data_IF_052213901059
#
_entry.id   IF_052213901059
#
_cell.length_a   1.000
_cell.length_b   1.000
_cell.length_c   1.000
_cell.angle_alpha   90.00
_cell.angle_beta   90.00
_cell.angle_gamma   90.00
#
_symmetry.space_group_name_H-M   'P 1'
#
loop_
_entity.id
_entity.type
_entity.pdbx_description
1 polymer ?
#
# COMPACT_ATOMS: atom_id res chain seq x y z
N UNK A 1 14.17 13.33 8.32
CA UNK A 1 12.91 12.99 8.44
C UNK A 1 12.00 12.28 9.93
N UNK A 2 11.17 12.98 9.80
CA UNK A 2 10.16 12.38 11.61
C UNK A 2 9.55 11.31 11.55
N UNK A 3 9.54 10.36 12.81
CA UNK A 3 9.39 8.84 12.77
C UNK A 3 8.07 8.63 12.29
N UNK A 4 7.29 9.71 12.44
CA UNK A 4 5.64 9.29 11.91
C UNK A 4 5.94 9.20 10.33
N UNK A 5 6.55 10.24 9.76
CA UNK A 5 6.86 10.55 8.18
C UNK A 5 7.62 9.24 7.79
N UNK A 6 8.30 8.28 8.82
CA UNK A 6 8.99 7.22 8.00
C UNK A 6 8.33 5.89 8.21
N UNK A 7 7.31 6.14 9.26
CA UNK A 7 6.26 5.02 9.43
C UNK A 7 5.36 4.92 8.25
N UNK A 8 4.86 5.93 8.16
CA UNK A 8 3.87 5.91 7.30
C UNK A 8 4.06 5.66 5.77
N UNK A 9 5.10 5.59 5.49
CA UNK A 9 5.78 5.07 4.41
C UNK A 9 5.04 3.95 3.71
N UNK A 10 5.13 2.71 3.94
CA UNK A 10 4.54 1.65 4.42
C UNK A 10 2.98 2.04 4.04
N UNK A 11 2.66 2.83 4.58
CA UNK A 11 1.03 3.11 4.19
C UNK A 11 0.67 3.59 2.78
N UNK A 12 1.27 4.80 2.80
CA UNK A 12 1.52 5.34 1.59
C UNK A 12 2.02 4.06 0.15
N UNK A 13 2.47 3.70 0.49
CA UNK A 13 2.87 2.70 -0.63
C UNK A 13 2.22 1.58 -1.25
N UNK A 14 1.43 0.95 0.01
CA UNK A 14 0.45 0.21 0.05
C UNK A 14 -1.05 0.66 -0.63
N UNK A 15 -1.31 2.18 -0.28
CA UNK A 15 -2.52 3.09 -1.36
C UNK A 15 -1.58 3.25 -2.47
N UNK A 16 -0.71 3.29 -2.98
CA UNK A 16 -0.27 3.07 -4.51
C UNK A 16 -0.20 2.25 -4.87
N UNK A 17 0.20 0.79 -4.17
CA UNK A 17 -0.41 -0.75 -5.05
C UNK A 17 -2.23 -0.83 -5.19
N UNK A 18 -2.66 -0.44 -4.49
CA UNK A 18 -3.72 -0.67 -4.56
C UNK A 18 -4.66 0.15 -5.38
N UNK A 19 -4.26 1.63 -5.53
CA UNK A 19 -4.40 2.30 -6.63
C UNK A 19 -4.30 1.78 -8.36
N UNK A 20 -3.07 1.08 -8.12
CA UNK A 20 -2.10 0.67 -9.32
C UNK A 20 -3.10 -0.71 -9.56
N UNK A 21 -3.44 -1.37 -9.00
CA UNK A 21 -4.72 -2.64 -9.15
C UNK A 21 -6.05 -2.29 -9.37
N UNK A 22 -6.22 -1.32 -8.78
CA UNK A 22 -7.48 -0.53 -9.55
C UNK A 22 -7.59 0.34 -10.88
N UNK A 23 -6.74 0.55 -11.73
CA UNK A 23 -6.16 0.65 -12.59
C UNK A 23 -6.64 -0.69 -13.62
N UNK A 24 -5.08 -1.48 -13.15
CA UNK A 24 -5.46 -2.76 -13.94
C UNK A 24 -6.75 -3.35 -14.02
N UNK A 25 -7.71 -3.08 -13.00
CA UNK A 25 -9.04 -3.82 -13.33
C UNK A 25 -9.87 -2.91 -14.39
N UNK A 26 -9.36 -1.76 -13.76
CA UNK A 26 -10.45 -0.71 -15.30
C UNK A 26 -9.69 -1.24 -16.60
N UNK A 27 -8.67 -1.06 -16.89
CA UNK A 27 -8.22 -1.65 -18.01
C UNK A 27 -8.68 -2.91 -18.73
N UNK A 28 -8.38 -3.97 -18.01
CA UNK A 28 -9.26 -5.17 -18.10
C UNK A 28 -10.58 -5.07 -18.46
N UNK A 29 -11.36 -4.16 -17.66
CA UNK A 29 -12.67 -4.07 -18.33
C UNK A 29 -13.09 -3.31 -19.66
N UNK A 30 -11.84 -2.86 -19.83
CA UNK A 30 -12.22 -1.63 -21.46
C UNK A 30 -11.32 -2.73 -22.15
N UNK A 31 -10.42 -3.32 -22.35
CA UNK A 31 -10.43 -4.37 -23.18
C UNK A 31 -11.53 -5.66 -23.28
N UNK A 32 -11.82 -6.17 -22.11
CA UNK A 32 -12.97 -7.03 -22.41
C UNK A 32 -14.07 -6.74 -23.15
N UNK A 33 -15.06 -4.91 -23.02
CA UNK A 33 -15.47 -4.23 -23.74
C UNK A 33 -15.32 -4.13 -24.99
N UNK A 34 -14.19 -3.63 -25.31
CA UNK A 34 -13.44 -3.98 -26.88
C UNK A 34 -13.55 -4.99 -27.24
N UNK A 35 -13.38 -5.96 -26.99
CA UNK A 35 -13.63 -7.32 -27.82
C UNK A 35 -14.74 -7.72 -27.61
N UNK A 36 -15.90 -7.31 -26.98
CA UNK A 36 -17.47 -7.78 -27.07
C UNK A 36 -18.01 -7.10 -28.43
N UNK A 37 -17.54 -5.40 -28.41
CA UNK A 37 -17.99 -5.12 -29.29
C UNK A 37 -17.16 -5.17 -30.75
N UNK A 38 -16.48 -5.95 -30.58
CA UNK A 38 -15.97 -6.41 -32.39
C UNK A 38 -16.38 -7.93 -32.85
N UNK A 39 -17.00 -8.38 -31.75
CA UNK A 39 -17.78 -9.34 -32.30
C UNK A 39 -19.28 -9.57 -33.15
N UNK A 40 -20.04 -7.91 -32.66
CA UNK A 40 -21.06 -7.87 -33.12
C UNK A 40 -21.44 -6.76 -34.18
N UNK A 41 -20.36 -6.07 -35.09
CA UNK A 41 -20.46 -5.28 -35.69
C UNK A 41 -19.12 -5.53 -37.11
N UNK A 42 -19.79 -5.28 -38.34
CA UNK A 42 -18.95 -5.30 -39.61
C UNK A 42 -18.47 -3.87 -39.70
N UNK A 43 -16.67 -3.91 -39.31
CA UNK A 43 -16.46 -2.75 -39.16
C UNK A 43 -14.80 -3.66 -39.20
N UNK A 44 -14.01 -2.39 -39.67
CA UNK A 44 -12.20 -2.44 -40.10
C UNK A 44 -11.54 -2.98 -38.90
N UNK A 45 -10.93 -4.15 -38.92
CA UNK A 45 -10.39 -5.18 -37.83
C UNK A 45 -9.36 -4.77 -36.97
N UNK A 46 -8.85 -4.17 -37.88
CA UNK A 46 -7.46 -3.40 -38.11
C UNK A 46 -7.00 -2.69 -36.41
N UNK A 47 -8.14 -1.55 -36.39
CA UNK A 47 -8.28 -0.90 -35.69
C UNK A 47 -8.79 -0.71 -34.33
N UNK A 48 -9.13 -1.96 -34.04
CA UNK A 48 -9.93 -2.48 -33.02
C UNK A 48 -8.86 -3.56 -31.95
N UNK A 49 -8.14 -4.02 -33.09
CA UNK A 49 -6.87 -4.72 -32.76
C UNK A 49 -5.81 -3.98 -32.02
N UNK A 50 -5.32 -3.13 -32.58
CA UNK A 50 -4.51 -2.32 -32.32
C UNK A 50 -4.61 -1.88 -30.90
N UNK A 51 -5.49 -1.42 -30.39
CA UNK A 51 -6.51 -0.30 -29.15
C UNK A 51 -6.28 -1.69 -28.00
N UNK A 52 -6.70 -2.38 -28.94
CA UNK A 52 -6.65 -4.06 -27.70
C UNK A 52 -5.10 -4.61 -27.42
N UNK A 53 -3.79 -4.42 -28.15
CA UNK A 53 -3.30 -4.87 -27.85
C UNK A 53 -2.37 -3.77 -27.23
N UNK A 54 -2.83 -2.55 -27.15
CA UNK A 54 -1.85 -1.21 -26.61
C UNK A 54 -2.41 -1.25 -25.00
N UNK A 55 -3.59 -2.06 -24.77
CA UNK A 55 -4.29 -2.09 -23.92
C UNK A 55 -3.51 -3.03 -22.93
N UNK A 56 -3.37 -4.25 -23.60
CA UNK A 56 -2.70 -5.32 -22.76
C UNK A 56 -1.20 -5.11 -22.56
N UNK A 57 -0.64 -4.37 -23.35
CA UNK A 57 1.14 -3.76 -23.03
C UNK A 57 0.61 -2.87 -21.59
N UNK A 58 0.14 -2.51 -21.59
CA UNK A 58 0.12 -1.40 -20.36
C UNK A 58 -0.48 -2.12 -19.02
N UNK A 59 -1.33 -2.90 -19.63
CA UNK A 59 -1.86 -3.89 -18.14
C UNK A 59 -0.13 -4.93 -17.88
N UNK A 60 0.45 -5.19 -18.73
CA UNK A 60 1.54 -5.83 -18.48
C UNK A 60 2.55 -4.91 -17.45
N UNK A 61 3.02 -3.95 -18.63
CA UNK A 61 3.35 -2.93 -17.46
C UNK A 61 3.41 -2.22 -16.07
N UNK A 62 2.26 -2.03 -15.82
CA UNK A 62 1.52 -1.76 -14.66
C UNK A 62 1.37 -3.13 -13.59
N UNK A 63 1.27 -4.67 -13.75
CA UNK A 63 1.37 -5.51 -13.28
C UNK A 63 3.36 -5.32 -12.81
N UNK A 64 3.45 -5.07 -13.71
CA UNK A 64 5.33 -5.60 -13.47
C UNK A 64 5.67 -4.51 -12.24
N UNK A 65 5.03 -3.57 -12.43
CA UNK A 65 5.75 -1.97 -11.51
C UNK A 65 4.57 -2.66 -9.93
N UNK A 66 3.42 -3.26 -10.32
CA UNK A 66 2.57 -3.48 -8.88
C UNK A 66 3.70 -4.58 -8.08
N UNK A 67 4.58 -5.38 -8.69
CA UNK A 67 5.14 -6.76 -8.45
C UNK A 67 6.37 -6.07 -8.07
N UNK A 68 7.35 -5.22 -8.12
CA UNK A 68 8.02 -3.86 -7.82
C UNK A 68 7.66 -3.07 -6.70
N UNK A 69 6.61 -2.58 -6.93
CA UNK A 69 6.07 -1.75 -5.11
C UNK A 69 5.81 -2.80 -4.14
N UNK A 70 5.10 -4.51 -4.49
CA UNK A 70 5.11 -5.20 -3.60
C UNK A 70 6.25 -5.24 -2.33
N UNK A 71 7.14 -5.49 -3.69
CA UNK A 71 9.16 -5.95 -3.09
C UNK A 71 9.40 -4.82 -1.93
N UNK A 72 9.45 -3.83 -2.48
CA UNK A 72 9.62 -2.54 -1.79
C UNK A 72 8.81 -2.46 -0.60
N UNK A 73 7.71 -2.47 -1.04
CA UNK A 73 6.85 -2.53 0.89
C UNK A 73 7.15 -3.67 1.40
N UNK A 74 7.69 -5.03 1.16
CA UNK A 74 7.87 -6.06 2.03
C UNK A 74 8.76 -5.54 2.41
N UNK A 75 9.93 -5.10 2.21
CA UNK A 75 11.24 -4.59 2.62
C UNK A 75 11.16 -3.49 3.66
N UNK A 76 10.52 -2.57 3.24
CA UNK A 76 9.77 -1.40 3.88
C UNK A 76 9.54 -1.97 5.33
N UNK A 77 8.34 -3.00 5.25
CA UNK A 77 7.73 -3.44 6.48
C UNK A 77 8.85 -4.28 8.07
N UNK A 78 9.96 -4.52 7.02
CA UNK A 78 10.32 -5.46 7.56
C UNK A 78 11.48 -4.60 8.55
N UNK A 79 12.13 -3.16 7.60
CA UNK A 79 12.67 -2.30 8.38
C UNK A 79 12.33 -2.01 9.78
N UNK A 80 10.76 -1.38 9.36
CA UNK A 80 10.23 -0.73 9.95
C UNK A 80 9.73 -1.65 11.41
N UNK A 81 9.59 -3.47 11.25
CA UNK A 81 9.48 -4.14 12.13
C UNK A 81 10.62 -4.06 12.88
N UNK A 82 12.15 -3.75 12.36
CA UNK A 82 13.39 -4.17 13.38
C UNK A 82 13.36 -2.96 14.17
N UNK A 83 12.88 -1.66 13.27
CA UNK A 83 13.19 0.03 14.11
C UNK A 83 11.88 -0.36 15.59
N UNK A 84 10.91 -0.70 15.04
CA UNK A 84 9.98 -0.86 16.25
C UNK A 84 10.29 -1.96 17.16
N UNK A 85 10.90 -3.29 16.79
CA UNK A 85 11.38 -4.06 17.47
C UNK A 85 12.78 -3.80 19.00
N UNK A 86 13.24 -2.81 18.63
CA UNK A 86 14.26 -1.96 18.83
C UNK A 86 13.72 -1.42 20.57
N UNK A 87 12.06 -0.73 20.51
CA UNK A 87 11.54 -0.05 21.62
C UNK A 87 11.84 -1.11 22.39
N UNK A 88 12.11 -0.67 23.56
CA UNK A 88 11.94 -1.41 24.99
C UNK A 88 10.68 -1.69 25.35
N UNK A 89 9.52 -0.59 25.50
CA UNK A 89 8.33 -0.54 25.99
C UNK A 89 7.56 -1.86 24.90
N UNK A 90 6.79 -3.15 25.58
CA UNK A 90 5.85 -3.73 24.42
C UNK A 90 4.69 -2.95 23.83
N UNK A 91 4.01 -1.94 24.50
CA UNK A 91 2.83 -1.66 24.70
C UNK A 91 3.39 -0.66 23.33
N UNK A 92 4.44 -0.16 23.38
CA UNK A 92 4.63 0.84 22.00
C UNK A 92 4.62 0.46 20.92
N UNK A 93 5.56 -0.94 21.25
CA UNK A 93 5.41 -2.00 19.42
C UNK A 93 4.15 -2.21 19.35
N UNK A 94 3.31 -3.02 19.99
CA UNK A 94 2.09 -3.41 19.62
C UNK A 94 0.94 -2.06 19.17
N UNK A 95 0.98 -0.77 19.87
CA UNK A 95 0.24 0.04 19.29
C UNK A 95 1.22 0.39 17.83
N UNK A 96 2.30 0.93 17.41
CA UNK A 96 3.28 0.96 16.26
C UNK A 96 3.05 0.21 15.29
N UNK A 97 2.86 -0.90 15.71
CA UNK A 97 2.76 -2.74 14.77
C UNK A 97 1.48 -2.63 14.16
N UNK A 98 0.51 -2.52 14.68
CA UNK A 98 -1.45 -2.28 14.50
C UNK A 98 -1.42 -1.35 13.73
N UNK A 99 -0.58 0.25 14.38
CA UNK A 99 -1.06 1.61 13.59
C UNK A 99 0.14 1.42 11.95
N UNK A 100 0.83 0.86 11.78
CA UNK A 100 1.51 1.12 10.83
C UNK A 100 2.06 -0.11 9.90
N UNK A 101 1.99 -1.12 10.86
CA UNK A 101 1.72 -2.55 9.43
C UNK A 101 0.62 -3.20 9.55
N UNK A 102 -0.06 -3.35 10.39
CA UNK A 102 -1.55 -3.59 10.03
C UNK A 102 -2.56 -2.37 9.64
N UNK A 103 -2.24 -1.46 9.59
CA UNK A 103 -2.87 -0.33 8.92
C UNK A 103 -4.00 -0.29 9.95
N UNK A 104 -4.11 -0.43 10.86
CA UNK A 104 -5.58 -0.63 12.06
C UNK A 104 -6.11 0.81 12.19
N UNK A 105 -6.92 1.15 12.27
CA UNK A 105 -7.98 2.36 12.60
C UNK A 105 -8.25 2.33 14.11
N UNK A 106 -8.33 4.16 14.55
CA UNK A 106 -7.16 4.11 16.03
C UNK A 106 -8.55 3.47 16.81
N UNK A 107 -9.85 3.11 16.50
CA UNK A 107 -10.82 3.17 17.46
C UNK A 107 -10.44 1.33 17.45
N UNK A 108 -10.21 0.67 16.10
CA UNK A 108 -10.00 -0.66 16.55
C UNK A 108 -8.32 -1.25 17.58
N UNK A 109 -7.83 -0.04 17.48
CA UNK A 109 -6.69 -0.34 18.72
C UNK A 109 -6.80 0.06 19.65
N UNK A 110 -7.75 0.93 19.83
CA UNK A 110 -8.09 1.23 21.19
C UNK A 110 -8.94 -0.13 21.80
N UNK A 111 -9.82 -0.65 21.35
CA UNK A 111 -10.60 -1.83 21.26
C UNK A 111 -9.77 -2.96 21.56
N UNK A 112 -8.70 -3.40 21.08
CA UNK A 112 -7.71 -4.48 21.05
C UNK A 112 -6.46 -4.14 22.47
N UNK A 113 -6.15 -2.81 22.14
CA UNK A 113 -5.33 -2.24 23.51
C UNK A 113 -6.34 -2.63 25.07
N UNK A 114 -7.39 -2.41 25.31
CA UNK A 114 -8.38 -2.12 26.01
C UNK A 114 -8.29 -0.57 26.62
N UNK A 115 -7.73 0.24 25.52
CA UNK A 115 -7.37 1.66 25.90
C UNK A 115 -8.40 2.64 25.79
N UNK A 116 -9.08 3.76 26.04
CA UNK A 116 -9.65 5.02 25.31
C UNK A 116 -8.60 5.63 24.29
N UNK A 117 -9.76 6.03 23.22
CA UNK A 117 -9.53 6.43 21.97
C UNK A 117 -7.89 7.45 22.35
N UNK A 118 -8.51 8.49 23.58
CA UNK A 118 -7.33 9.64 23.64
C UNK A 118 -6.14 8.74 24.31
N UNK A 119 -6.18 8.05 25.31
CA UNK A 119 -5.13 6.91 25.83
C UNK A 119 -4.15 6.74 24.16
N UNK A 120 -4.90 6.17 23.64
CA UNK A 120 -4.25 5.41 22.40
C UNK A 120 -3.18 6.79 21.67
N UNK A 121 -3.79 7.62 21.37
CA UNK A 121 -2.78 8.88 21.06
C UNK A 121 -1.94 9.35 22.27
N UNK A 122 -2.10 9.41 23.41
CA UNK A 122 -1.65 10.07 23.74
C UNK A 122 0.36 8.97 23.90
N UNK A 123 -0.61 7.37 23.99
CA UNK A 123 0.82 6.13 23.78
C UNK A 123 1.48 6.75 22.95
N UNK A 124 1.05 6.82 21.71
CA UNK A 124 1.23 6.81 20.24
C UNK A 124 2.44 7.71 20.58
N UNK A 125 1.21 9.38 20.58
CA UNK A 125 2.54 10.18 20.68
C UNK A 125 4.05 10.24 21.95
N UNK A 126 4.07 9.46 22.75
CA UNK A 126 5.16 9.07 22.94
C UNK A 126 5.85 8.03 22.57
N UNK A 127 5.19 7.10 22.39
CA UNK A 127 5.92 5.79 21.42
C UNK A 127 6.59 6.41 19.85
N UNK A 128 6.28 7.23 19.41
CA UNK A 128 7.09 8.34 18.47
C UNK A 128 8.64 8.64 18.95
N UNK A 129 8.68 9.36 19.91
CA UNK A 129 9.73 9.81 20.89
C UNK A 129 11.08 8.74 20.50
N UNK A 130 10.55 7.46 20.84
CA UNK A 130 11.40 6.04 21.23
C UNK A 130 12.22 5.44 19.92
N UNK A 131 11.09 5.90 18.70
CA UNK A 131 11.56 5.59 17.11
C UNK A 131 12.83 6.23 16.35
N UNK A 132 13.87 5.34 16.63
CA UNK A 132 15.17 6.27 15.97
C UNK A 132 15.14 5.61 14.07
N UNK A 133 14.99 6.21 13.57
CA UNK A 133 14.68 6.39 11.95
C UNK A 133 16.12 5.75 11.15
N UNK A 134 16.21 4.88 10.82
CA UNK A 134 17.54 4.48 9.75
C UNK A 134 17.87 5.40 8.96
N UNK A 135 19.67 5.51 9.06
CA UNK A 135 20.04 6.62 8.16
C UNK A 135 20.19 6.13 6.92
N UNK A 136 19.83 5.08 6.35
CA UNK A 136 19.74 4.49 4.93
C UNK A 136 18.70 5.13 4.16
N UNK A 137 17.80 5.99 4.67
CA UNK A 137 17.11 6.84 3.84
C UNK A 137 17.29 8.39 4.20
N UNK A 138 18.60 8.94 4.09
CA UNK A 138 19.17 10.19 4.01
C UNK A 138 19.62 10.61 2.48
#
# INVERSE_FOLDING_TARGET
MRAKEYLSQAYRLDQRINSKIEQVASLNDLATKATTTISDMPRNPNRAVSTMANAVEKIIDLQAEINQDIDKLVDLKHEIVRTIKAIQNPEYQTLLEKRYLCFMQWEQIAVDMNYSIDNVFKVHKKALNYVVVPKTLQ
#
